data_IF_440231186852
#
_entry.id   IF_440231186852
#
_cell.length_a   1.000
_cell.length_b   1.000
_cell.length_c   1.000
_cell.angle_alpha   90.00
_cell.angle_beta   90.00
_cell.angle_gamma   90.00
#
_symmetry.space_group_name_H-M   'P 1'
#
loop_
_entity.id
_entity.type
_entity.pdbx_description
1 polymer ?
#
# COMPACT_ATOMS: atom_id res chain seq x y z
N UNK A 1 -46.20 -69.92 47.74
CA UNK A 1 -45.60 -70.24 46.43
C UNK A 1 -46.44 -70.33 45.43
N UNK A 2 -46.42 -69.87 43.96
CA UNK A 2 -46.68 -69.94 43.30
C UNK A 2 -46.53 -71.64 42.57
N UNK A 3 -47.40 -71.78 41.86
CA UNK A 3 -47.07 -73.27 40.60
C UNK A 3 -45.87 -72.71 40.35
N UNK A 4 -45.77 -71.82 39.50
CA UNK A 4 -44.67 -71.20 38.19
C UNK A 4 -43.54 -71.66 38.87
N UNK A 5 -43.31 -70.57 40.14
CA UNK A 5 -42.17 -70.47 40.81
C UNK A 5 -41.36 -71.87 41.56
N UNK A 6 -42.34 -72.81 41.68
CA UNK A 6 -41.52 -74.26 41.98
C UNK A 6 -41.48 -74.66 40.55
N UNK A 7 -41.61 -74.75 39.60
CA UNK A 7 -41.46 -75.53 38.53
C UNK A 7 -40.39 -74.64 37.62
N UNK A 8 -40.00 -73.48 37.77
CA UNK A 8 -38.90 -72.66 37.45
C UNK A 8 -37.59 -73.00 38.35
N UNK A 9 -38.02 -73.46 39.62
CA UNK A 9 -37.24 -73.34 40.62
C UNK A 9 -36.36 -74.81 40.22
N UNK A 10 -37.22 -76.02 40.11
CA UNK A 10 -37.01 -77.60 40.08
C UNK A 10 -36.60 -77.98 38.43
N UNK A 11 -36.99 -76.87 38.08
CA UNK A 11 -35.99 -77.16 36.67
C UNK A 11 -34.74 -76.28 36.08
N UNK A 12 -34.67 -75.26 37.16
CA UNK A 12 -33.49 -74.10 37.41
C UNK A 12 -32.09 -75.01 36.41
N UNK A 13 -31.97 -76.26 36.84
CA UNK A 13 -30.33 -77.00 35.83
C UNK A 13 -30.72 -76.86 34.57
N UNK A 14 -32.06 -77.06 33.79
CA UNK A 14 -32.10 -77.20 32.29
C UNK A 14 -31.76 -75.67 31.92
N UNK A 15 -32.26 -74.73 32.56
CA UNK A 15 -32.21 -73.24 31.38
C UNK A 15 -30.32 -73.01 31.63
N UNK A 16 -29.77 -73.67 32.71
CA UNK A 16 -28.23 -73.24 32.63
C UNK A 16 -27.05 -74.07 31.92
N UNK A 17 -27.96 -75.24 30.89
CA UNK A 17 -27.08 -76.53 30.44
C UNK A 17 -26.70 -75.78 29.19
N UNK A 18 -27.55 -74.72 28.47
CA UNK A 18 -27.49 -74.14 27.05
C UNK A 18 -27.08 -72.77 27.29
N UNK A 19 -25.67 -72.11 26.91
CA UNK A 19 -25.50 -70.87 26.73
C UNK A 19 -26.25 -70.60 25.31
N UNK A 20 -26.65 -69.78 24.40
CA UNK A 20 -26.65 -69.10 23.62
C UNK A 20 -25.29 -68.74 22.91
N UNK A 21 -25.22 -69.72 21.63
CA UNK A 21 -24.10 -69.08 21.05
C UNK A 21 -24.34 -67.82 20.10
N UNK A 22 -23.46 -66.95 20.39
CA UNK A 22 -23.77 -65.94 20.07
C UNK A 22 -23.21 -65.73 18.73
N UNK A 23 -21.91 -66.41 18.80
CA UNK A 23 -20.98 -66.37 17.20
C UNK A 23 -22.26 -67.02 16.17
N UNK A 24 -23.45 -68.36 16.57
CA UNK A 24 -23.87 -68.82 15.31
C UNK A 24 -25.08 -67.51 15.14
N UNK A 25 -25.66 -66.68 16.28
CA UNK A 25 -26.44 -65.80 16.22
C UNK A 25 -25.70 -64.71 15.23
N UNK A 26 -24.64 -64.17 15.59
CA UNK A 26 -24.58 -62.94 15.15
C UNK A 26 -23.80 -63.57 13.64
N UNK A 27 -23.53 -64.52 12.85
CA UNK A 27 -23.53 -65.05 11.48
C UNK A 27 -24.26 -64.48 10.75
N UNK A 28 -25.72 -65.26 11.47
CA UNK A 28 -26.86 -65.27 10.59
C UNK A 28 -27.35 -63.64 10.86
N UNK A 29 -26.94 -62.60 11.77
CA UNK A 29 -27.37 -61.33 12.14
C UNK A 29 -26.56 -60.40 10.50
N UNK A 30 -25.04 -60.66 10.94
CA UNK A 30 -24.61 -59.99 9.96
C UNK A 30 -24.94 -59.66 8.34
N UNK A 31 -25.55 -60.62 7.59
CA UNK A 31 -25.91 -60.45 6.24
C UNK A 31 -26.96 -59.91 5.80
N UNK A 32 -27.67 -59.53 7.00
CA UNK A 32 -29.25 -58.68 6.64
C UNK A 32 -28.69 -57.28 7.38
N UNK A 33 -27.80 -57.37 8.07
CA UNK A 33 -27.04 -55.57 8.27
C UNK A 33 -27.36 -54.66 6.61
N UNK A 34 -28.46 -53.58 6.55
CA UNK A 34 -28.09 -52.84 5.52
C UNK A 34 -26.76 -52.06 5.37
N UNK A 35 -25.66 -52.75 4.21
CA UNK A 35 -24.58 -52.09 3.86
C UNK A 35 -24.43 -51.03 3.69
N UNK A 36 -24.78 -49.67 3.96
CA UNK A 36 -24.92 -48.53 3.00
C UNK A 36 -23.67 -47.93 3.10
N UNK A 37 -22.50 -48.40 2.18
CA UNK A 37 -20.87 -47.92 1.98
C UNK A 37 -21.19 -46.43 1.72
N UNK A 38 -20.62 -45.59 2.24
CA UNK A 38 -20.76 -44.50 1.70
C UNK A 38 -20.50 -43.94 0.24
N UNK A 39 -20.86 -43.10 -0.55
CA UNK A 39 -19.96 -43.34 -2.06
C UNK A 39 -18.84 -42.46 -1.79
N UNK A 40 -17.88 -42.59 -1.54
CA UNK A 40 -16.99 -41.48 -1.67
C UNK A 40 -16.06 -41.22 -2.71
N UNK A 41 -15.89 -39.76 -3.52
CA UNK A 41 -15.72 -39.87 -4.68
C UNK A 41 -14.27 -38.79 -4.11
N UNK A 42 -13.07 -39.85 -4.93
CA UNK A 42 -11.87 -39.43 -4.35
C UNK A 42 -11.32 -38.98 -5.66
N UNK A 43 -11.24 -37.37 -4.99
CA UNK A 43 -10.89 -36.24 -5.52
C UNK A 43 -9.30 -36.44 -6.48
N UNK A 44 -8.62 -37.08 -5.94
CA UNK A 44 -7.21 -37.32 -6.75
C UNK A 44 -7.19 -37.90 -7.49
N UNK A 45 -8.06 -38.92 -7.72
CA UNK A 45 -8.14 -40.11 -9.08
C UNK A 45 -8.75 -39.27 -10.28
N UNK A 46 -9.44 -37.72 -10.19
CA UNK A 46 -10.15 -37.10 -11.52
C UNK A 46 -8.52 -36.21 -12.45
N UNK A 47 -8.78 -36.43 -13.59
CA UNK A 47 -7.71 -36.14 -14.12
C UNK A 47 -8.27 -34.56 -14.48
N UNK A 48 -8.57 -34.14 -14.26
CA UNK A 48 -9.78 -32.31 -14.86
C UNK A 48 -8.95 -31.79 -13.42
N UNK A 49 -8.82 -32.38 -11.85
CA UNK A 49 -8.38 -31.92 -10.35
C UNK A 49 -6.75 -31.08 -10.91
N UNK A 50 -5.84 -32.29 -11.33
CA UNK A 50 -4.62 -32.34 -11.93
C UNK A 50 -4.35 -31.25 -13.04
N UNK A 51 -5.00 -30.97 -13.70
CA UNK A 51 -5.04 -29.39 -14.96
C UNK A 51 -5.48 -28.50 -14.23
N UNK A 52 -6.61 -28.48 -13.36
CA UNK A 52 -6.64 -27.35 -12.86
C UNK A 52 -5.45 -26.68 -11.58
N UNK A 53 -4.68 -27.39 -11.23
CA UNK A 53 -4.07 -27.28 -10.08
C UNK A 53 -2.23 -27.02 -11.01
N UNK A 54 -2.21 -27.44 -12.55
CA UNK A 54 -1.04 -26.92 -12.85
C UNK A 54 -1.03 -25.33 -13.55
N UNK A 55 -2.22 -24.73 -13.70
CA UNK A 55 -2.65 -23.68 -14.09
C UNK A 55 -3.00 -22.69 -13.14
N UNK A 56 -2.87 -22.81 -11.87
CA UNK A 56 -2.49 -22.40 -10.61
C UNK A 56 -1.32 -22.12 -10.15
N UNK A 57 -0.70 -22.93 -10.04
CA UNK A 57 0.56 -23.50 -10.27
C UNK A 57 1.57 -22.40 -10.96
N UNK A 58 1.16 -22.23 -12.25
CA UNK A 58 1.97 -21.21 -12.90
C UNK A 58 1.51 -20.15 -12.87
N UNK A 59 0.35 -19.52 -12.75
CA UNK A 59 -0.02 -18.46 -12.32
C UNK A 59 0.94 -17.80 -10.95
N UNK A 60 0.63 -18.70 -9.96
CA UNK A 60 1.43 -18.20 -9.32
C UNK A 60 2.95 -18.28 -8.74
N UNK A 61 3.70 -18.83 -9.77
CA UNK A 61 5.00 -19.01 -10.02
C UNK A 61 4.81 -17.35 -10.86
N UNK A 62 4.38 -17.52 -11.89
CA UNK A 62 4.24 -16.29 -12.40
C UNK A 62 4.10 -14.95 -12.11
N UNK A 63 3.48 -14.77 -10.76
CA UNK A 63 3.15 -13.70 -9.90
C UNK A 63 4.47 -13.49 -9.29
N UNK A 64 5.25 -14.99 -8.47
CA UNK A 64 6.24 -14.68 -7.69
C UNK A 64 7.06 -14.02 -8.34
N UNK A 65 7.41 -14.50 -9.73
CA UNK A 65 8.59 -14.22 -10.57
C UNK A 65 8.46 -12.80 -10.78
N UNK A 66 7.44 -12.22 -10.99
CA UNK A 66 7.18 -11.05 -11.28
C UNK A 66 7.21 -9.66 -10.14
N UNK A 67 6.84 -10.68 -8.74
CA UNK A 67 7.32 -9.66 -7.85
C UNK A 67 8.64 -9.43 -7.53
N UNK A 68 9.15 -10.92 -7.18
CA UNK A 68 10.72 -10.44 -6.88
C UNK A 68 11.75 -10.13 -8.29
N UNK A 69 11.76 -10.49 -9.12
CA UNK A 69 12.13 -9.66 -10.32
C UNK A 69 12.20 -8.30 -11.11
N UNK A 70 10.87 -7.64 -10.85
CA UNK A 70 10.13 -6.50 -11.09
C UNK A 70 10.09 -5.59 -9.98
N UNK A 71 9.96 -6.34 -8.50
CA UNK A 71 9.45 -5.58 -7.57
C UNK A 71 10.79 -4.69 -6.44
N UNK A 72 12.01 -5.16 -7.06
CA UNK A 72 12.70 -4.78 -5.87
C UNK A 72 13.92 -3.68 -6.52
N UNK A 73 13.48 -3.15 -7.25
CA UNK A 73 13.78 -1.41 -7.54
C UNK A 73 13.58 -0.45 -7.02
N UNK A 74 12.86 -0.71 -5.71
CA UNK A 74 12.07 0.51 -5.08
C UNK A 74 12.28 1.09 -3.89
N UNK A 75 13.71 0.38 -2.96
CA UNK A 75 13.50 1.11 -1.61
C UNK A 75 14.29 2.42 -1.60
N UNK A 76 15.37 2.66 -2.15
CA UNK A 76 15.95 3.93 -2.06
C UNK A 76 15.32 5.10 -3.71
N UNK A 77 14.64 4.43 -4.48
CA UNK A 77 13.70 5.71 -5.32
C UNK A 77 12.24 6.08 -4.37
N UNK A 78 12.02 5.09 -3.75
CA UNK A 78 10.70 5.36 -2.93
C UNK A 78 11.41 6.48 -1.37
N UNK A 79 12.25 6.41 -0.97
CA UNK A 79 13.24 7.64 0.26
C UNK A 79 13.27 9.14 -0.91
N UNK A 80 14.06 8.56 -1.56
CA UNK A 80 14.09 10.11 -2.38
C UNK A 80 12.57 10.96 -2.98
N UNK A 81 11.98 9.79 -3.72
CA UNK A 81 10.66 10.59 -3.58
C UNK A 81 9.84 11.20 -2.64
N UNK A 82 10.45 10.48 -0.94
CA UNK A 82 9.39 11.28 -0.07
C UNK A 82 10.12 12.73 0.30
N UNK A 83 11.44 12.89 0.21
CA UNK A 83 12.53 13.43 0.26
C UNK A 83 12.03 14.76 -0.86
N UNK A 84 11.81 14.87 -1.93
CA UNK A 84 11.60 15.40 -2.71
C UNK A 84 10.10 16.08 -2.74
N UNK A 85 9.07 15.05 -2.14
CA UNK A 85 7.89 15.44 -1.83
C UNK A 85 8.09 16.42 -0.60
N UNK A 86 8.58 16.06 0.59
CA UNK A 86 9.03 16.98 1.63
C UNK A 86 9.63 18.20 1.36
N UNK A 87 10.33 18.52 0.17
CA UNK A 87 10.78 19.66 -0.03
C UNK A 87 9.72 20.46 -0.45
N UNK A 88 9.02 20.11 -1.37
CA UNK A 88 7.84 20.63 -2.65
C UNK A 88 7.10 21.26 -1.63
N UNK A 89 6.43 20.20 -0.35
CA UNK A 89 5.09 21.01 0.41
C UNK A 89 5.84 22.17 1.41
N UNK A 90 7.09 22.35 1.84
CA UNK A 90 7.67 22.86 2.72
C UNK A 90 7.94 24.26 1.57
N UNK A 91 8.11 24.55 0.54
CA UNK A 91 8.56 25.79 0.06
C UNK A 91 7.62 26.11 -1.20
N UNK A 92 6.86 25.22 -1.95
CA UNK A 92 6.16 25.76 -2.71
C UNK A 92 4.84 26.45 -2.51
N UNK A 93 4.35 26.11 -1.69
CA UNK A 93 3.36 27.30 -0.81
C UNK A 93 4.19 28.20 -1.06
N UNK A 94 4.79 28.77 -0.15
CA UNK A 94 5.52 30.30 0.09
C UNK A 94 6.13 30.60 -1.03
N UNK A 95 6.71 29.96 -2.21
CA UNK A 95 6.95 30.66 -3.30
C UNK A 95 5.61 31.04 -3.69
N UNK A 96 4.64 30.56 -4.25
CA UNK A 96 3.68 30.58 -5.24
C UNK A 96 2.67 32.00 -4.16
N UNK A 97 2.89 31.83 -2.61
CA UNK A 97 2.06 33.16 -1.91
C UNK A 97 3.00 34.16 -2.35
N UNK A 98 4.08 34.75 -2.44
CA UNK A 98 5.15 35.56 -2.72
C UNK A 98 4.93 35.98 -3.45
N UNK A 99 4.94 35.16 -4.86
CA UNK A 99 4.55 35.37 -6.38
C UNK A 99 3.46 36.33 -6.38
N UNK A 100 1.78 35.97 -5.50
CA UNK A 100 0.71 36.38 -5.78
C UNK A 100 0.83 37.95 -5.34
N UNK A 101 2.40 38.13 -3.95
CA UNK A 101 2.09 39.79 -3.37
C UNK A 101 2.59 40.39 -4.53
N UNK A 102 3.84 39.99 -5.22
CA UNK A 102 4.26 40.47 -6.56
C UNK A 102 3.19 40.94 -7.37
N UNK A 103 2.62 40.13 -7.78
CA UNK A 103 1.14 40.00 -9.39
C UNK A 103 0.16 41.22 -8.22
N UNK A 104 -0.51 41.16 -7.14
CA UNK A 104 -0.97 41.97 -6.86
C UNK A 104 -0.60 43.69 -6.14
N UNK A 105 0.75 43.60 -5.95
CA UNK A 105 1.49 44.79 -5.61
C UNK A 105 1.23 45.77 -6.82
N UNK A 106 0.45 47.01 -6.09
CA UNK A 106 0.43 48.40 -6.96
C UNK A 106 1.31 49.87 -7.05
N UNK A 107 2.50 49.25 -6.46
CA UNK A 107 3.52 49.99 -6.32
C UNK A 107 3.98 49.55 -7.89
N UNK A 108 4.38 48.67 -8.18
CA UNK A 108 4.70 48.29 -9.28
C UNK A 108 4.71 48.24 -10.15
N UNK A 109 5.43 49.04 -11.26
CA UNK A 109 4.67 48.95 -13.24
C UNK A 109 4.59 47.76 -13.46
N UNK A 110 3.68 47.65 -14.33
CA UNK A 110 3.70 46.78 -15.49
C UNK A 110 4.51 45.86 -15.83
N UNK A 111 5.50 46.62 -16.35
CA UNK A 111 7.06 46.63 -17.08
C UNK A 111 7.89 45.81 -15.96
N UNK A 112 8.06 46.53 -14.16
CA UNK A 112 8.90 45.87 -13.50
C UNK A 112 8.23 44.36 -13.32
N UNK A 113 6.52 43.86 -12.74
CA UNK A 113 6.44 42.82 -12.76
C UNK A 113 6.18 41.92 -13.87
N UNK A 114 6.39 42.71 -14.82
CA UNK A 114 6.82 41.57 -16.28
C UNK A 114 8.12 41.12 -16.13
N UNK A 115 9.28 41.86 -15.69
CA UNK A 115 10.79 41.98 -15.92
C UNK A 115 10.75 40.57 -14.95
N UNK A 116 10.30 40.68 -13.46
CA UNK A 116 10.25 40.44 -12.12
C UNK A 116 10.13 38.65 -12.92
N UNK A 117 8.96 38.22 -13.22
CA UNK A 117 8.00 37.33 -13.33
C UNK A 117 8.98 36.57 -14.24
N UNK A 118 9.93 37.26 -15.58
CA UNK A 118 10.76 36.62 -15.92
C UNK A 118 11.64 35.43 -15.36
N UNK A 119 12.08 35.86 -14.60
CA UNK A 119 13.29 35.03 -13.41
C UNK A 119 12.66 34.10 -12.72
N UNK A 120 11.19 34.36 -12.32
CA UNK A 120 10.48 33.20 -11.86
C UNK A 120 10.42 32.26 -12.51
N UNK A 121 10.19 32.64 -13.69
CA UNK A 121 9.71 31.26 -15.23
C UNK A 121 11.24 30.65 -15.14
N UNK A 122 12.49 31.65 -15.11
CA UNK A 122 13.74 30.72 -15.49
C UNK A 122 14.04 30.11 -14.00
N UNK A 123 13.97 30.18 -13.01
CA UNK A 123 13.91 29.46 -12.16
C UNK A 123 13.25 27.89 -11.80
N UNK A 124 11.52 28.29 -12.27
CA UNK A 124 10.59 27.31 -12.60
C UNK A 124 11.28 26.36 -13.91
N UNK A 125 11.68 26.57 -14.81
CA UNK A 125 12.70 25.91 -16.25
C UNK A 125 14.01 25.43 -15.06
N UNK A 126 14.75 25.70 -14.38
CA UNK A 126 15.69 25.39 -13.77
C UNK A 126 15.50 23.84 -12.81
N UNK A 127 14.56 24.12 -12.23
CA UNK A 127 13.74 23.05 -11.34
C UNK A 127 13.30 22.03 -12.23
N UNK A 128 12.22 22.06 -13.19
CA UNK A 128 12.16 21.38 -13.81
C UNK A 128 12.85 20.02 -14.59
N UNK A 129 14.40 20.84 -14.94
CA UNK A 129 15.68 20.37 -15.39
C UNK A 129 16.15 19.51 -14.44
N UNK A 130 16.12 19.93 -13.11
CA UNK A 130 16.89 19.45 -11.86
C UNK A 130 15.69 17.81 -11.61
N UNK A 131 14.56 18.26 -11.43
CA UNK A 131 13.86 16.93 -11.78
C UNK A 131 14.54 15.72 -12.45
N UNK A 132 14.37 15.84 -14.21
CA UNK A 132 14.62 15.13 -15.05
C UNK A 132 15.98 14.79 -14.33
N UNK A 133 17.18 15.58 -14.27
CA UNK A 133 18.29 15.12 -13.96
C UNK A 133 17.91 14.26 -12.24
N UNK A 134 17.09 14.16 -11.23
CA UNK A 134 17.08 12.91 -10.31
C UNK A 134 16.26 11.76 -10.99
N UNK A 135 15.75 12.03 -12.34
CA UNK A 135 15.23 10.55 -12.28
C UNK A 135 16.75 9.61 -13.20
N UNK A 136 17.71 10.49 -13.35
CA UNK A 136 18.67 9.79 -14.54
C UNK A 136 19.93 9.72 -13.75
N UNK A 137 20.42 10.58 -12.72
CA UNK A 137 21.39 10.63 -11.44
C UNK A 137 21.81 9.41 -11.17
N UNK A 138 22.95 9.43 -10.74
CA UNK A 138 23.43 8.21 -9.62
C UNK A 138 23.69 8.92 -8.26
N UNK A 139 23.88 9.92 -7.89
CA UNK A 139 24.05 10.80 -6.98
C UNK A 139 22.76 11.82 -6.93
N UNK A 140 21.48 11.71 -5.75
CA UNK A 140 20.43 12.62 -6.00
C UNK A 140 20.40 13.47 -4.69
N UNK A 141 20.93 12.99 -3.76
CA UNK A 141 21.75 13.82 -2.47
C UNK A 141 22.19 15.19 -3.13
N UNK A 142 23.31 15.34 -4.10
CA UNK A 142 23.20 16.77 -4.52
C UNK A 142 21.91 17.28 -5.46
N UNK A 143 21.61 16.84 -6.10
CA UNK A 143 20.52 17.11 -6.73
C UNK A 143 19.32 17.77 -5.99
N UNK A 144 18.82 17.04 -4.73
CA UNK A 144 17.63 17.41 -3.87
C UNK A 144 18.72 18.95 -3.25
N UNK A 145 19.97 18.36 -3.20
CA UNK A 145 20.11 19.87 -2.74
C UNK A 145 20.20 20.88 -3.28
N UNK A 146 20.24 20.87 -4.73
CA UNK A 146 20.51 22.15 -5.98
C UNK A 146 18.83 22.34 -5.90
N UNK A 147 17.86 21.41 -5.75
CA UNK A 147 16.36 22.26 -5.80
C UNK A 147 16.14 23.05 -4.26
N UNK A 148 16.60 22.53 -3.34
CA UNK A 148 16.71 23.52 -2.47
C UNK A 148 16.83 24.15 -2.24
N UNK A 149 18.11 24.84 -3.22
CA UNK A 149 18.89 26.02 -3.64
C UNK A 149 17.76 26.94 -3.95
N UNK A 150 17.32 26.61 -5.39
CA UNK A 150 16.86 26.95 -6.44
C UNK A 150 15.38 27.55 -5.95
N UNK A 151 15.02 26.77 -4.71
CA UNK A 151 14.05 27.53 -3.92
C UNK A 151 14.06 28.73 -2.46
N UNK A 152 15.46 28.55 -2.59
CA UNK A 152 15.88 29.54 -1.68
C UNK A 152 16.33 30.74 -2.72
N UNK A 153 16.63 30.50 -3.90
CA UNK A 153 16.99 31.76 -4.53
C UNK A 153 15.82 32.70 -5.24
N UNK A 154 14.29 32.03 -5.41
CA UNK A 154 13.08 32.36 -5.70
C UNK A 154 12.82 33.22 -4.40
N UNK A 155 12.72 32.72 -3.71
CA UNK A 155 12.36 33.35 -1.72
C UNK A 155 12.95 34.71 -1.80
N UNK A 156 14.37 34.34 -1.94
CA UNK A 156 15.81 35.28 -1.45
C UNK A 156 15.45 36.67 -2.91
N UNK A 157 14.78 36.56 -3.97
CA UNK A 157 14.61 37.39 -5.06
C UNK A 157 13.35 38.17 -4.69
N UNK A 158 12.07 37.30 -4.51
CA UNK A 158 10.75 37.56 -4.17
C UNK A 158 11.25 38.77 -2.74
N UNK A 159 12.21 38.79 -1.86
CA UNK A 159 12.19 39.64 -0.57
C UNK A 159 13.49 40.35 -0.96
N UNK A 160 13.91 40.68 -1.49
CA UNK A 160 14.88 41.97 -2.02
C UNK A 160 13.87 42.60 -2.92
N UNK A 161 12.82 42.22 -3.82
CA UNK A 161 11.92 43.22 -4.48
C UNK A 161 11.04 43.78 -3.22
N UNK A 162 10.51 42.95 -2.49
CA UNK A 162 9.66 43.52 -1.49
C UNK A 162 10.40 44.31 -0.35
N UNK A 163 11.63 44.08 0.15
CA UNK A 163 12.04 44.76 0.79
C UNK A 163 12.51 46.42 0.08
N UNK A 164 12.70 46.32 -1.18
CA UNK A 164 13.10 47.64 -2.26
C UNK A 164 11.96 48.71 -1.97
N UNK A 165 10.47 48.04 -2.17
CA UNK A 165 9.51 48.67 -2.51
C UNK A 165 9.10 49.22 -0.64
N UNK A 166 9.38 48.58 0.24
CA UNK A 166 8.95 49.33 1.34
C UNK A 166 9.90 50.21 1.79
N UNK A 167 11.44 50.37 1.50
CA UNK A 167 12.30 50.88 1.46
C UNK A 167 12.39 52.17 0.86
N UNK A 168 11.32 52.36 -0.43
CA UNK A 168 11.08 53.13 -1.13
C UNK A 168 10.38 53.99 -0.67
N UNK A 169 9.25 53.65 0.45
CA UNK A 169 8.16 54.29 1.15
C UNK A 169 8.34 54.93 1.88
N UNK A 170 9.88 54.44 2.66
CA UNK A 170 10.02 55.31 3.85
C UNK A 170 11.29 56.23 3.59
N UNK A 171 11.77 56.29 2.34
CA UNK A 171 12.32 57.09 1.57
C UNK A 171 11.63 58.31 0.78
N UNK A 172 10.06 58.21 0.62
CA UNK A 172 9.20 58.94 -0.41
C UNK A 172 8.73 59.82 0.83
N UNK A 173 8.63 59.29 2.09
CA UNK A 173 7.70 59.75 3.16
C UNK A 173 8.69 61.03 3.81
N UNK A 174 10.31 60.67 3.89
CA UNK A 174 11.21 61.64 3.68
C UNK A 174 10.87 62.92 3.45
N UNK A 175 10.96 63.32 2.26
CA UNK A 175 10.65 64.82 1.47
C UNK A 175 9.71 65.36 1.55
N UNK A 176 9.65 65.28 2.77
CA UNK A 176 8.37 66.46 4.01
C UNK A 176 8.11 67.49 4.15
N UNK A 177 9.29 67.28 4.79
CA UNK A 177 10.05 69.32 5.94
C UNK A 177 11.29 69.19 5.59
N UNK A 178 11.22 70.76 5.58
CA UNK A 178 12.04 71.31 5.22
C UNK A 178 11.75 72.74 6.32
N UNK A 179 12.77 72.48 7.57
CA UNK A 179 13.11 73.79 8.21
C UNK A 179 14.49 73.74 9.21
#
# INVERSE_FOLDING_TARGET
>A
MDQFEKYIRDNKQVFNDHKADRAKIWAHIEPHLPTNKPKVIPLWKSPMIGKAASVLILIGIATMVNLTFFGNGNSQTNEISQELQDIDMHYKGLVTYQVQLVEKNKQLSKADKEEFLSFMVELDEEYNDLILEMHSSLDNEQVLEAIVSNYRKRIELIENLLQQLNESKIKDDHYGYIL
#
